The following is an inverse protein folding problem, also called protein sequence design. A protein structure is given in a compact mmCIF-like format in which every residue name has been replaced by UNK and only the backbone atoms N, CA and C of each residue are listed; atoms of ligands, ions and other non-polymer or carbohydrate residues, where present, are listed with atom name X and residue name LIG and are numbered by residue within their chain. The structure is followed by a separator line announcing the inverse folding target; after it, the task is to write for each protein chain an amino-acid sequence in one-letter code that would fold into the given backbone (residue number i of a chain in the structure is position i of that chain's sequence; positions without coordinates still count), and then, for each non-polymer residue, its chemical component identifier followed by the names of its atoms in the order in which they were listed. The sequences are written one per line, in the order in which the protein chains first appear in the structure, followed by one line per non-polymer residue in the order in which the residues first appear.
data_IF_877536249453
#
_entry.id   IF_877536249453
#
_cell.length_a   1.000
_cell.length_b   1.000
_cell.length_c   1.000
_cell.angle_alpha   90.00
_cell.angle_beta   90.00
_cell.angle_gamma   90.00
#
_symmetry.space_group_name_H-M   'P 1'
#
loop_
_entity.id
_entity.type
_entity.pdbx_description
1 polymer ?
#
# COMPACT_ATOMS: atom_id res chain seq x y z
N UNK A 1 30.16 -18.55 -4.28
CA UNK A 1 30.88 -17.18 -4.22
C UNK A 1 29.63 -16.65 -3.16
N UNK A 2 29.96 -16.38 -1.88
CA UNK A 2 28.64 -15.90 -1.22
C UNK A 2 29.52 -14.55 -1.17
N UNK A 3 28.15 -13.08 -1.76
CA UNK A 3 28.38 -12.08 -1.15
C UNK A 3 27.66 -12.06 -0.28
N UNK A 4 27.65 -10.54 0.66
CA UNK A 4 26.71 -9.68 1.71
C UNK A 4 25.15 -9.60 0.91
N UNK A 5 24.29 -9.61 1.48
CA UNK A 5 23.08 -9.48 0.73
C UNK A 5 22.60 -8.05 0.78
N UNK A 6 23.46 -7.45 1.86
CA UNK A 6 23.20 -5.74 1.96
C UNK A 6 23.94 -5.27 0.38
N UNK A 7 25.53 -5.55 -0.16
CA UNK A 7 26.05 -5.22 -1.40
C UNK A 7 24.90 -5.60 -2.45
N UNK A 8 24.13 -6.76 -2.68
CA UNK A 8 22.93 -7.33 -3.45
C UNK A 8 21.96 -5.98 -3.73
N UNK A 9 21.36 -6.07 -2.52
CA UNK A 9 20.67 -4.90 -2.34
C UNK A 9 21.09 -3.75 -3.03
N UNK A 10 22.34 -2.93 -2.16
CA UNK A 10 22.89 -1.37 -2.54
C UNK A 10 22.85 -1.33 -4.19
N UNK A 11 23.10 -2.96 -4.93
CA UNK A 11 22.99 -2.33 -6.72
C UNK A 11 22.01 -2.28 -7.54
N UNK A 12 21.06 -3.19 -6.70
CA UNK A 12 19.64 -2.87 -7.22
C UNK A 12 18.50 -2.08 -6.84
N UNK A 13 19.19 -1.28 -6.06
CA UNK A 13 18.39 0.02 -5.48
C UNK A 13 19.28 1.19 -6.07
N UNK A 14 20.61 1.10 -6.26
CA UNK A 14 21.38 2.20 -6.63
C UNK A 14 20.70 2.20 -8.33
N UNK A 15 21.03 1.02 -8.77
CA UNK A 15 20.34 0.72 -10.18
C UNK A 15 18.69 1.74 -10.48
N UNK A 16 17.90 1.47 -9.78
CA UNK A 16 16.28 1.67 -9.95
C UNK A 16 16.54 3.30 -9.42
N UNK A 17 17.24 3.92 -8.38
CA UNK A 17 17.83 5.41 -8.08
C UNK A 17 18.10 5.99 -9.15
N UNK A 18 19.28 5.36 -10.07
CA UNK A 18 19.57 6.30 -11.35
C UNK A 18 18.71 6.56 -12.31
N UNK A 19 17.88 5.34 -12.24
CA UNK A 19 16.83 5.45 -13.57
C UNK A 19 15.96 6.66 -12.87
N UNK A 20 15.31 6.20 -11.90
CA UNK A 20 14.35 7.33 -10.78
C UNK A 20 14.73 8.66 -11.63
N UNK A 21 16.17 9.41 -11.14
CA UNK A 21 16.99 10.46 -10.88
C UNK A 21 16.82 10.65 -12.37
N UNK A 22 17.41 9.89 -13.38
CA UNK A 22 17.81 10.49 -14.62
C UNK A 22 15.65 10.69 -15.73
N UNK A 23 15.39 9.89 -15.25
CA UNK A 23 13.77 9.97 -15.57
C UNK A 23 13.03 11.82 -14.85
N UNK A 24 13.25 11.77 -13.96
CA UNK A 24 13.38 13.12 -13.07
C UNK A 24 13.90 14.63 -13.78
N UNK A 25 15.64 14.14 -13.98
CA UNK A 25 16.20 15.20 -14.70
C UNK A 25 15.69 15.58 -16.29
N UNK A 26 15.13 14.39 -16.50
CA UNK A 26 14.72 14.38 -18.39
C UNK A 26 13.18 15.42 -18.47
N UNK A 27 12.55 14.94 -17.20
CA UNK A 27 11.31 15.81 -17.39
C UNK A 27 10.87 17.13 -17.02
N UNK A 28 12.25 17.40 -15.90
CA UNK A 28 12.96 18.73 -15.66
C UNK A 28 13.16 19.87 -16.70
N UNK A 29 12.32 20.54 -17.56
CA UNK A 29 13.05 21.36 -18.26
C UNK A 29 13.13 22.49 -18.23
N UNK A 30 12.49 23.77 -17.08
CA UNK A 30 12.69 24.48 -16.99
C UNK A 30 14.05 25.21 -16.71
N UNK A 31 15.39 24.11 -16.29
CA UNK A 31 16.69 24.84 -15.77
C UNK A 31 17.51 24.79 -16.90
N UNK A 32 17.15 23.66 -17.66
CA UNK A 32 18.68 23.45 -19.00
C UNK A 32 19.13 23.88 -19.38
N UNK A 33 20.27 24.00 -19.76
CA UNK A 33 21.35 24.56 -20.57
C UNK A 33 20.73 23.83 -21.53
N UNK A 34 20.88 24.69 -23.46
CA UNK A 34 20.69 24.58 -24.54
C UNK A 34 21.81 23.20 -24.87
N UNK A 35 22.78 23.00 -24.61
CA UNK A 35 24.46 22.32 -24.95
C UNK A 35 23.24 20.63 -23.89
N UNK A 36 22.95 20.95 -22.90
CA UNK A 36 22.17 19.79 -22.11
C UNK A 36 20.75 19.03 -22.72
N UNK A 37 20.11 20.03 -23.34
CA UNK A 37 19.24 19.57 -24.62
C UNK A 37 19.49 18.77 -25.35
N UNK A 38 20.77 19.32 -26.48
CA UNK A 38 21.10 18.59 -27.26
C UNK A 38 21.71 17.02 -27.08
N UNK A 39 22.39 17.22 -25.56
CA UNK A 39 22.56 15.34 -25.16
C UNK A 39 21.39 14.73 -24.87
N UNK A 40 20.23 15.57 -24.56
CA UNK A 40 19.23 14.40 -23.99
C UNK A 40 18.59 13.71 -25.53
N UNK A 41 18.75 15.06 -26.77
CA UNK A 41 18.14 14.50 -28.04
C UNK A 41 19.42 13.63 -28.74
N UNK A 42 20.64 13.75 -28.28
CA UNK A 42 21.44 12.25 -29.13
C UNK A 42 21.12 11.12 -28.19
N UNK A 43 20.56 11.41 -27.04
CA UNK A 43 20.77 9.83 -25.92
C UNK A 43 19.52 9.49 -25.73
N UNK A 44 18.45 9.67 -26.68
CA UNK A 44 16.90 9.52 -26.33
C UNK A 44 16.92 8.30 -25.77
N UNK A 45 17.54 7.23 -26.13
CA UNK A 45 17.37 5.80 -25.59
C UNK A 45 17.84 5.49 -24.69
N UNK A 46 18.93 6.27 -23.73
CA UNK A 46 19.70 6.11 -22.52
C UNK A 46 18.56 6.36 -21.15
N UNK A 47 18.50 4.64 -20.53
CA UNK A 47 17.98 4.55 -19.92
C UNK A 47 15.71 4.25 -20.09
N UNK A 48 16.17 3.60 -21.26
CA UNK A 48 13.97 3.21 -21.82
C UNK A 48 14.30 2.40 -20.76
N UNK A 49 12.59 2.64 -20.27
CA UNK A 49 11.89 1.84 -19.08
C UNK A 49 11.84 0.63 -19.53
N UNK A 50 11.38 0.21 -21.22
CA UNK A 50 11.53 -1.06 -21.52
C UNK A 50 13.32 -2.19 -21.49
N UNK A 51 14.27 -0.82 -21.92
CA UNK A 51 15.28 -1.54 -21.20
C UNK A 51 15.57 -2.15 -19.65
N UNK A 52 15.24 -1.33 -18.90
CA UNK A 52 15.53 -1.10 -17.56
C UNK A 52 14.56 -2.42 -17.11
N UNK A 53 12.99 -2.67 -17.08
CA UNK A 53 12.12 -3.50 -16.90
C UNK A 53 12.76 -4.89 -17.53
N UNK A 54 13.08 -4.55 -18.80
CA UNK A 54 13.65 -6.08 -19.95
C UNK A 54 15.16 -6.86 -18.73
N UNK A 55 15.94 -5.85 -18.16
CA UNK A 55 17.55 -6.27 -17.26
C UNK A 55 16.15 -6.85 -16.23
N UNK A 56 15.95 -6.14 -15.19
CA UNK A 56 15.19 -6.98 -14.55
C UNK A 56 14.86 -8.30 -14.47
N UNK A 57 13.76 -8.28 -15.43
CA UNK A 57 13.29 -9.25 -15.63
C UNK A 57 13.95 -10.33 -15.92
N UNK A 58 15.40 -10.18 -16.81
CA UNK A 58 16.19 -10.98 -17.02
C UNK A 58 16.84 -11.54 -15.92
N UNK A 59 16.71 -10.36 -14.99
CA UNK A 59 17.49 -11.54 -13.45
C UNK A 59 16.57 -12.40 -12.84
N UNK A 60 15.45 -11.83 -12.59
CA UNK A 60 14.21 -13.13 -12.24
C UNK A 60 14.32 -14.17 -12.91
N UNK A 61 14.44 -14.37 -14.51
CA UNK A 61 14.16 -15.30 -15.30
C UNK A 61 15.85 -15.97 -15.10
N UNK A 62 16.75 -15.44 -15.11
CA UNK A 62 18.30 -16.68 -15.15
C UNK A 62 18.08 -16.50 -13.57
N UNK A 63 17.57 -16.38 -12.30
CA UNK A 63 17.35 -16.73 -10.89
C UNK A 63 16.72 -18.02 -10.54
N UNK A 64 15.56 -18.29 -11.33
CA UNK A 64 14.33 -19.15 -11.21
C UNK A 64 13.96 -19.00 -10.03
N UNK A 65 14.21 -17.70 -9.24
CA UNK A 65 13.90 -17.53 -8.06
C UNK A 65 11.89 -18.29 -7.81
N UNK A 66 11.06 -17.54 -8.75
CA UNK A 66 9.76 -17.94 -8.57
C UNK A 66 9.61 -19.37 -8.27
N UNK A 67 10.13 -19.95 -9.25
CA UNK A 67 9.80 -22.13 -8.64
C UNK A 67 10.72 -22.06 -7.33
N UNK A 68 11.76 -21.90 -6.73
CA UNK A 68 12.49 -21.68 -5.55
C UNK A 68 11.30 -21.15 -5.08
N UNK A 69 10.89 -20.33 -4.76
CA UNK A 69 9.39 -19.82 -3.94
C UNK A 69 8.19 -20.69 -3.79
N UNK A 70 7.66 -20.83 -5.21
CA UNK A 70 6.98 -21.81 -5.04
C UNK A 70 7.24 -23.53 -4.12
N UNK A 71 8.25 -23.96 -4.55
CA UNK A 71 9.09 -24.61 -3.61
C UNK A 71 8.88 -24.90 -2.12
N UNK A 72 8.99 -23.91 -1.54
CA UNK A 72 8.98 -23.01 -0.35
C UNK A 72 7.65 -23.06 0.31
N UNK A 73 6.34 -22.48 -0.39
CA UNK A 73 5.40 -23.00 0.36
C UNK A 73 4.70 -23.74 -0.03
N UNK A 74 5.12 -24.93 -0.82
CA UNK A 74 5.16 -26.20 -0.82
C UNK A 74 5.85 -26.74 0.52
N UNK A 75 7.09 -26.11 1.03
CA UNK A 75 7.27 -26.66 2.68
C UNK A 75 8.93 -27.79 1.96
N UNK A 76 9.61 -27.74 0.85
CA UNK A 76 10.18 -28.74 0.15
C UNK A 76 11.85 -28.05 0.56
N UNK A 77 12.15 -26.24 0.20
CA UNK A 77 12.90 -25.58 0.82
C UNK A 77 12.81 -24.44 1.52
N UNK A 78 13.83 -24.04 2.85
CA UNK A 78 13.87 -22.83 3.73
C UNK A 78 14.50 -22.11 3.13
N UNK A 79 13.80 -21.22 2.13
CA UNK A 79 14.87 -20.12 1.79
C UNK A 79 15.04 -19.08 1.99
N UNK A 80 13.54 -18.39 2.69
CA UNK A 80 13.42 -17.75 3.64
C UNK A 80 14.13 -17.62 5.00
N UNK A 81 14.39 -18.82 5.31
CA UNK A 81 14.66 -19.22 6.93
C UNK A 81 16.23 -19.35 7.12
N UNK A 82 17.40 -19.23 5.67
CA UNK A 82 18.28 -18.55 5.73
C UNK A 82 18.92 -17.73 4.83
N UNK A 83 18.06 -16.89 4.95
CA UNK A 83 18.80 -15.37 4.42
C UNK A 83 18.99 -15.65 2.66
N UNK A 84 18.67 -17.02 1.94
CA UNK A 84 19.28 -17.19 1.10
C UNK A 84 20.88 -17.48 0.96
N UNK A 85 21.32 -17.40 2.06
CA UNK A 85 22.35 -18.15 1.86
C UNK A 85 22.41 -19.98 1.67
N UNK A 86 23.62 -20.69 0.86
CA UNK A 86 23.04 -21.68 1.15
C UNK A 86 24.09 -22.31 2.08
N UNK A 87 24.55 -22.90 2.83
CA UNK A 87 25.16 -23.34 3.89
C UNK A 87 26.04 -24.43 3.45
N UNK A 88 25.45 -25.35 2.51
CA UNK A 88 26.02 -26.35 1.47
C UNK A 88 26.91 -26.09 0.65
N UNK A 89 27.25 -25.32 0.15
CA UNK A 89 28.32 -24.56 -0.48
C UNK A 89 27.96 -24.18 -1.48
N UNK A 90 26.96 -23.43 -1.84
CA UNK A 90 26.09 -22.78 -3.35
C UNK A 90 26.30 -21.29 -3.19
N UNK A 91 26.21 -21.04 -4.73
CA UNK A 91 25.84 -19.18 -4.51
C UNK A 91 24.66 -18.53 -3.85
N UNK A 92 25.23 -17.72 -3.16
CA UNK A 92 23.73 -16.60 -3.01
C UNK A 92 23.20 -16.06 -3.72
N UNK A 93 24.12 -15.26 -4.84
CA UNK A 93 23.95 -14.20 -5.77
C UNK A 93 23.03 -14.12 -6.70
N UNK A 94 22.87 -15.43 -7.51
CA UNK A 94 21.85 -15.08 -8.09
C UNK A 94 20.02 -15.78 -7.66
N UNK A 95 20.32 -15.78 -6.58
CA UNK A 95 19.15 -16.61 -5.85
C UNK A 95 18.71 -15.23 -5.42
N UNK A 96 19.20 -14.45 -4.12
CA UNK A 96 19.23 -13.58 -3.81
C UNK A 96 18.76 -11.89 -4.52
N UNK A 97 19.69 -11.59 -5.42
CA UNK A 97 19.80 -11.05 -6.59
C UNK A 97 18.55 -10.88 -7.24
N UNK A 98 18.20 -12.25 -7.74
CA UNK A 98 16.53 -12.49 -8.48
C UNK A 98 15.37 -12.26 -7.58
N UNK A 99 15.35 -12.52 -6.04
CA UNK A 99 14.88 -12.03 -5.02
C UNK A 99 14.55 -10.46 -5.37
N UNK A 100 15.47 -9.84 -5.00
CA UNK A 100 15.51 -8.09 -4.95
C UNK A 100 15.36 -7.39 -6.21
N UNK A 101 15.57 -8.26 -7.27
CA UNK A 101 15.21 -7.61 -8.40
C UNK A 101 13.87 -7.74 -8.90
N UNK A 102 12.81 -8.85 -8.34
CA UNK A 102 11.36 -8.91 -8.00
C UNK A 102 10.96 -7.36 -6.99
N UNK A 103 11.30 -7.63 -6.01
CA UNK A 103 11.09 -5.93 -5.29
C UNK A 103 11.71 -4.51 -6.10
N UNK A 104 12.83 -4.82 -6.81
CA UNK A 104 12.87 -3.61 -7.51
C UNK A 104 12.03 -2.98 -8.93
N UNK A 105 11.69 -4.45 -9.40
CA UNK A 105 10.47 -4.36 -10.42
C UNK A 105 9.27 -3.78 -9.97
N UNK A 106 8.74 -4.89 -8.60
CA UNK A 106 7.87 -3.46 -7.69
C UNK A 106 7.93 -2.33 -8.11
N UNK A 107 9.41 -1.82 -7.41
CA UNK A 107 9.45 -0.22 -7.16
C UNK A 107 9.21 0.54 -8.77
N UNK A 108 9.61 -0.06 -9.68
CA UNK A 108 9.23 0.32 -11.08
C UNK A 108 8.12 0.61 -11.81
N UNK A 109 7.23 -0.17 -11.38
CA UNK A 109 6.28 -0.57 -11.77
C UNK A 109 5.20 0.21 -11.04
N UNK A 110 5.44 0.61 -9.44
CA UNK A 110 4.98 2.00 -8.78
C UNK A 110 4.99 2.85 -8.92
N UNK A 111 6.55 3.07 -9.48
CA UNK A 111 7.26 4.65 -9.78
C UNK A 111 6.34 4.77 -11.06
N UNK A 112 6.13 3.67 -12.12
CA UNK A 112 5.62 4.14 -13.62
C UNK A 112 3.76 4.14 -13.16
N UNK A 113 3.26 3.77 -11.95
CA UNK A 113 1.59 3.92 -11.65
C UNK A 113 0.68 2.74 -12.38
N UNK A 114 1.46 1.75 -12.81
CA UNK A 114 0.85 0.59 -13.11
C UNK A 114 0.99 -0.60 -12.39
N UNK A 115 -0.25 -0.23 -11.43
CA UNK A 115 -0.56 -1.08 -9.94
C UNK A 115 -0.57 -2.43 -10.18
N UNK A 116 -1.66 -2.97 -11.47
CA UNK A 116 -1.53 -4.40 -11.94
C UNK A 116 -1.21 -5.26 -12.52
N UNK A 117 0.17 -4.55 -13.13
CA UNK A 117 1.04 -5.66 -13.23
C UNK A 117 2.34 -5.62 -12.30
N UNK A 118 2.29 -4.70 -11.16
CA UNK A 118 3.00 -4.77 -10.61
C UNK A 118 2.58 -5.74 -8.86
N UNK A 119 1.38 -6.04 -8.73
CA UNK A 119 0.81 -6.74 -8.33
C UNK A 119 0.90 -8.26 -8.51
N UNK A 120 0.92 -8.63 -9.93
CA UNK A 120 0.86 -9.60 -10.52
C UNK A 120 2.40 -9.87 -10.80
N UNK A 121 3.29 -9.12 -10.64
CA UNK A 121 4.98 -9.61 -10.39
C UNK A 121 5.23 -10.07 -8.84
N UNK A 122 4.27 -9.85 -7.94
CA UNK A 122 4.34 -10.13 -6.24
C UNK A 122 3.47 -11.36 -5.96
N UNK A 123 2.69 -12.08 -7.03
CA UNK A 123 1.49 -13.19 -6.99
C UNK A 123 2.58 -14.69 -6.47
N UNK A 124 3.83 -14.69 -7.36
CA UNK A 124 4.78 -15.18 -6.06
C UNK A 124 4.97 -14.94 -4.47
N UNK A 125 5.33 -14.10 -4.16
CA UNK A 125 5.67 -13.62 -2.95
C UNK A 125 3.99 -13.03 -2.27
N UNK A 126 3.68 -14.29 -1.76
CA UNK A 126 2.24 -14.37 -0.76
C UNK A 126 1.97 -13.31 -0.54
N UNK A 127 0.74 -12.63 -1.45
CA UNK A 127 0.19 -11.54 -0.65
C UNK A 127 -1.29 -13.05 -0.44
N UNK A 128 -1.63 -13.64 0.50
CA UNK A 128 -2.38 -14.23 1.09
C UNK A 128 -3.48 -13.45 0.62
N UNK A 129 -4.52 -13.44 0.16
CA UNK A 129 -5.49 -12.62 -0.02
C UNK A 129 -6.24 -12.21 1.24
N UNK A 130 -6.61 -10.93 1.20
CA UNK A 130 -7.23 -10.05 2.33
C UNK A 130 -7.54 -8.55 1.77
N UNK A 131 -8.82 -8.33 1.93
CA UNK A 131 -9.01 -6.96 0.87
C UNK A 131 -7.58 -6.06 1.00
N UNK A 132 -7.88 -4.81 0.04
CA UNK A 132 -6.44 -4.42 -0.05
C UNK A 132 -6.20 -3.27 1.32
N UNK A 133 -7.01 -2.96 1.77
CA UNK A 133 -7.00 -2.14 3.01
C UNK A 133 -6.75 -3.16 4.10
N UNK A 134 -7.24 -3.80 4.21
CA UNK A 134 -7.21 -4.72 5.31
C UNK A 134 -5.50 -5.66 5.88
N UNK A 135 -5.16 -5.77 4.60
CA UNK A 135 -3.81 -6.35 4.14
C UNK A 135 -2.80 -4.94 4.03
N UNK A 136 -2.99 -3.67 3.83
CA UNK A 136 -1.89 -2.76 3.98
C UNK A 136 -1.59 -2.64 5.17
N UNK A 137 -2.77 -2.21 5.97
CA UNK A 137 -2.84 -2.13 6.89
C UNK A 137 -1.80 -3.42 8.20
N UNK A 138 -2.43 -4.22 7.91
CA UNK A 138 -1.28 -5.52 8.84
C UNK A 138 0.21 -5.27 8.32
N UNK A 139 0.24 -5.07 7.43
CA UNK A 139 1.68 -5.22 6.80
C UNK A 139 2.48 -3.34 7.12
N UNK A 140 1.55 -2.63 7.26
CA UNK A 140 2.13 -1.60 7.57
C UNK A 140 2.09 -1.49 9.33
N UNK A 141 1.54 -2.36 9.75
CA UNK A 141 1.62 -2.37 11.64
C UNK A 141 2.62 -3.27 11.44
N UNK A 142 3.07 -4.03 11.07
CA UNK A 142 4.03 -5.45 11.34
C UNK A 142 5.22 -4.30 11.10
N UNK A 143 5.62 -3.23 10.09
CA UNK A 143 6.93 -2.57 9.70
C UNK A 143 6.96 -1.82 10.25
N UNK A 144 5.91 -1.06 11.31
CA UNK A 144 5.88 0.03 12.09
C UNK A 144 6.44 -0.39 13.54
N UNK A 145 5.85 -1.52 13.72
CA UNK A 145 6.56 -2.11 15.16
C UNK A 145 8.04 -2.76 14.93
N UNK A 146 8.16 -2.86 13.71
CA UNK A 146 9.84 -3.51 13.83
C UNK A 146 10.62 -2.09 13.65
N UNK A 147 10.43 -1.38 12.94
CA UNK A 147 10.84 -0.17 13.27
C UNK A 147 10.49 0.82 14.58
N UNK A 148 9.83 0.34 15.45
CA UNK A 148 9.75 0.72 16.71
C UNK A 148 10.64 0.05 17.67
N UNK A 149 10.72 -1.22 16.97
CA UNK A 149 12.04 -2.00 18.44
C UNK A 149 13.51 -2.00 17.99
N UNK A 150 13.60 -1.76 16.61
CA UNK A 150 14.70 -1.52 16.08
C UNK A 150 15.13 -0.27 16.34
N UNK A 151 14.53 0.43 16.68
CA UNK A 151 14.94 2.08 16.07
C UNK A 151 16.06 2.29 17.01
N UNK A 152 16.23 1.89 18.25
CA UNK A 152 17.45 2.27 18.68
C UNK A 152 18.70 1.59 18.27
N UNK A 153 18.77 0.35 17.40
CA UNK A 153 20.16 -0.05 16.81
C UNK A 153 20.60 0.64 16.08
N UNK A 154 19.34 1.87 15.27
CA UNK A 154 19.91 2.13 13.80
C UNK A 154 20.31 3.59 14.12
N UNK A 155 20.51 4.12 15.51
CA UNK A 155 20.69 5.18 16.17
C UNK A 155 22.15 5.97 15.16
N UNK A 156 23.19 5.09 14.93
CA UNK A 156 24.47 5.10 14.53
C UNK A 156 24.68 5.36 12.93
N UNK A 157 23.55 4.78 12.46
CA UNK A 157 23.58 4.39 10.68
C UNK A 157 23.29 5.87 10.30
N UNK A 158 23.68 6.20 9.31
CA UNK A 158 23.46 7.24 7.95
C UNK A 158 21.95 7.40 7.13
N UNK A 159 21.48 6.35 7.41
CA UNK A 159 20.37 5.82 7.11
C UNK A 159 19.46 5.71 7.62
N UNK A 160 19.37 6.56 8.82
CA UNK A 160 18.51 6.42 10.29
C UNK A 160 17.10 7.89 9.81
N UNK A 161 18.24 8.54 9.08
CA UNK A 161 16.72 9.88 9.05
C UNK A 161 16.07 9.24 7.99
N UNK A 162 16.41 8.60 6.41
CA UNK A 162 15.81 8.44 5.63
C UNK A 162 14.81 7.64 6.16
N UNK A 163 15.01 6.43 7.07
CA UNK A 163 14.11 5.42 7.87
C UNK A 163 13.06 6.18 8.30
N UNK A 164 13.54 7.22 9.32
CA UNK A 164 12.53 7.87 10.27
C UNK A 164 11.37 8.82 9.38
N UNK A 165 12.18 9.71 7.74
CA UNK A 165 11.09 9.90 6.89
C UNK A 165 9.95 8.98 6.53
N UNK A 166 10.78 7.78 6.40
CA UNK A 166 9.80 6.86 5.33
C UNK A 166 8.49 6.41 6.58
N UNK A 167 9.10 6.02 7.99
CA UNK A 167 7.87 5.87 8.92
C UNK A 167 6.84 7.06 9.18
N UNK A 168 7.49 7.95 9.14
CA UNK A 168 6.21 9.71 8.94
C UNK A 168 5.29 9.26 7.74
N UNK A 169 6.03 9.20 6.41
CA UNK A 169 5.01 8.51 5.34
C UNK A 169 4.29 7.49 5.44
N UNK A 170 4.81 6.35 6.26
CA UNK A 170 3.87 5.15 6.05
C UNK A 170 2.88 5.20 7.26
N UNK A 171 2.85 6.37 8.61
CA UNK A 171 2.30 6.87 9.52
C UNK A 171 0.47 7.40 9.01
N UNK A 172 1.19 8.34 8.17
CA UNK A 172 0.52 9.01 7.14
C UNK A 172 -0.40 8.35 6.24
N UNK A 173 0.13 7.35 5.56
CA UNK A 173 -0.66 6.21 4.84
C UNK A 173 -2.13 5.64 5.73
N UNK A 174 -1.19 4.36 6.97
CA UNK A 174 -2.10 4.12 8.01
C UNK A 174 -3.26 5.19 7.87
N UNK A 175 -2.94 6.26 8.11
CA UNK A 175 -4.18 7.08 9.04
C UNK A 175 -5.37 7.50 7.70
N UNK A 176 -5.06 7.00 6.13
CA UNK A 176 -5.97 7.11 5.41
C UNK A 176 -6.73 5.77 5.23
N UNK A 177 -5.71 4.57 5.34
CA UNK A 177 -6.32 3.49 4.89
C UNK A 177 -7.32 3.59 6.36
N UNK A 178 -7.15 3.56 7.39
CA UNK A 178 -7.99 3.68 8.47
C UNK A 178 -8.96 5.04 8.67
N UNK A 179 -9.25 6.00 8.06
CA UNK A 179 -9.94 6.83 7.81
C UNK A 179 -11.47 6.30 6.82
N UNK A 180 -10.59 5.58 5.82
CA UNK A 180 -11.27 4.74 4.52
C UNK A 180 -11.61 3.65 5.33
N UNK A 181 -11.17 2.82 6.04
CA UNK A 181 -11.34 1.66 6.54
C UNK A 181 -10.99 1.23 8.10
N UNK A 182 -12.39 1.57 8.90
CA UNK A 182 -12.09 1.95 10.38
C UNK A 182 -11.81 0.06 10.53
N UNK A 183 -10.35 -0.33 10.71
CA UNK A 183 -10.21 -0.95 11.51
C UNK A 183 -9.03 -1.74 12.44
N UNK A 184 -9.52 -0.51 13.20
CA UNK A 184 -8.86 -0.54 14.54
C UNK A 184 -8.49 -1.64 15.08
N UNK A 185 -9.00 -2.59 15.19
CA UNK A 185 -9.36 -3.87 15.89
C UNK A 185 -7.27 -4.56 15.25
N UNK A 186 -7.25 -4.24 14.16
CA UNK A 186 -6.26 -4.97 13.66
C UNK A 186 -4.85 -3.77 13.87
N UNK A 187 -4.77 -3.32 14.37
CA UNK A 187 -3.45 -2.01 14.31
C UNK A 187 -2.91 -2.22 16.16
N UNK A 188 -2.00 -2.74 16.31
CA UNK A 188 -1.34 -3.05 18.15
C UNK A 188 -1.31 -1.42 18.56
N UNK A 189 -1.88 -1.78 19.67
CA UNK A 189 -2.21 -0.58 20.79
C UNK A 189 -1.30 0.75 20.90
N UNK A 190 0.24 0.15 20.81
CA UNK A 190 1.84 1.02 20.87
C UNK A 190 1.35 1.79 19.68
N UNK A 191 1.37 1.02 18.09
CA UNK A 191 1.21 2.47 17.23
C UNK A 191 0.09 2.80 16.83
N UNK A 192 -1.08 2.14 17.35
CA UNK A 192 -2.74 3.13 17.56
C UNK A 192 -2.53 4.69 18.19
N UNK A 193 -1.77 4.15 19.98
CA UNK A 193 -1.68 5.47 20.20
C UNK A 193 -0.74 6.56 19.89
N UNK A 194 0.13 6.10 18.83
CA UNK A 194 1.50 7.22 17.97
C UNK A 194 0.59 7.73 17.10
N UNK A 195 -0.02 6.80 16.11
CA UNK A 195 -0.98 7.33 15.02
C UNK A 195 -1.90 8.38 15.38
N UNK A 196 -2.66 8.18 17.06
CA UNK A 196 -4.02 9.09 17.36
C UNK A 196 -2.83 10.68 17.84
N UNK A 197 -1.59 10.65 18.48
CA UNK A 197 -1.31 11.62 18.81
C UNK A 197 -0.32 12.35 17.39
N UNK A 198 -0.07 11.74 16.63
CA UNK A 198 0.36 12.27 15.47
C UNK A 198 -0.40 13.12 14.42
N UNK A 199 -1.87 12.09 14.07
CA UNK A 199 -2.71 12.40 13.11
C UNK A 199 -4.28 12.22 13.31
N UNK A 200 -4.65 12.33 14.90
CA UNK A 200 -5.87 12.19 15.36
C UNK A 200 -6.75 12.85 15.24
N UNK A 201 -6.11 14.12 15.53
CA UNK A 201 -7.33 15.38 14.93
C UNK A 201 -7.55 15.47 13.19
N UNK A 202 -6.23 15.19 12.47
CA UNK A 202 -6.56 14.82 10.98
C UNK A 202 -7.67 13.72 10.37
N UNK A 203 -7.49 12.80 11.58
CA UNK A 203 -8.67 11.79 11.09
C UNK A 203 -9.64 12.27 11.17
N UNK A 204 -10.10 12.49 12.76
CA UNK A 204 -11.14 13.06 12.95
C UNK A 204 -11.92 13.90 12.05
N UNK A 205 -11.24 15.16 11.27
CA UNK A 205 -11.97 15.45 10.33
C UNK A 205 -12.11 14.88 9.13
N UNK A 206 -11.43 13.83 8.65
CA UNK A 206 -10.86 13.21 7.06
C UNK A 206 -12.46 12.26 7.28
N UNK A 207 -13.09 11.95 8.54
CA UNK A 207 -14.27 11.08 8.52
C UNK A 207 -16.11 12.08 8.50
N UNK A 208 -15.39 13.93 8.30
CA UNK A 208 -16.74 14.61 7.84
C UNK A 208 -16.61 14.94 6.39
N UNK A 209 -17.88 14.77 5.86
CA UNK A 209 -18.60 14.79 4.81
C UNK A 209 -18.41 16.47 3.76
N UNK A 210 -17.30 16.95 4.06
CA UNK A 210 -16.88 18.39 3.62
C UNK A 210 -15.79 18.80 3.06
N UNK A 211 -14.98 20.11 1.97
CA UNK A 211 -14.33 19.90 1.12
C UNK A 211 -12.96 19.97 2.08
N UNK A 212 -12.93 20.28 3.39
CA UNK A 212 -11.73 19.99 4.22
C UNK A 212 -11.03 18.76 4.39
N UNK A 213 -11.87 17.63 4.26
CA UNK A 213 -11.97 16.23 4.43
C UNK A 213 -10.76 16.31 2.77
N UNK A 214 -11.17 16.50 1.46
CA UNK A 214 -10.81 16.48 0.72
C UNK A 214 -8.73 17.27 0.43
N UNK A 215 -9.11 18.07 0.74
CA UNK A 215 -7.77 18.95 1.34
C UNK A 215 -6.77 18.02 2.13
N UNK A 216 -7.51 17.54 3.12
CA UNK A 216 -6.67 16.68 4.34
C UNK A 216 -5.93 15.67 3.14
N UNK A 217 -7.13 14.40 2.53
CA UNK A 217 -6.61 13.50 1.86
C UNK A 217 -5.46 13.99 0.71
N UNK A 218 -5.71 15.01 -0.18
CA UNK A 218 -4.39 15.61 -1.28
C UNK A 218 -3.27 15.80 -0.28
N UNK A 219 -3.00 16.40 0.57
CA UNK A 219 -2.15 16.68 1.86
C UNK A 219 -1.54 15.77 2.21
N UNK A 220 -2.13 14.68 2.81
CA UNK A 220 -1.74 13.23 3.24
C UNK A 220 -1.21 12.61 2.00
N UNK A 221 -1.63 12.34 0.87
CA UNK A 221 -1.44 11.81 -0.54
C UNK A 221 -0.08 12.23 -1.01
N UNK A 222 -0.13 13.95 -1.33
CA UNK A 222 0.65 14.50 -1.56
C UNK A 222 2.32 14.40 -1.06
N UNK A 223 2.18 14.22 0.48
CA UNK A 223 3.17 13.95 1.45
C UNK A 223 4.02 12.60 1.22
N UNK A 224 3.04 11.45 1.19
CA UNK A 224 3.55 10.26 1.56
C UNK A 224 3.47 9.24 0.23
N UNK A 225 3.22 9.69 -1.33
CA UNK A 225 2.74 9.17 -2.30
C UNK A 225 4.28 8.71 -2.92
N UNK A 226 5.12 8.06 -3.63
CA UNK A 226 6.60 7.94 -4.22
C UNK A 226 6.39 9.49 -5.18
N UNK A 227 7.87 9.56 -5.55
CA UNK A 227 7.63 10.77 -6.71
C UNK A 227 7.51 9.75 -8.24
N UNK A 228 5.67 9.88 -8.44
CA UNK A 228 5.71 8.79 -9.88
C UNK A 228 6.39 9.75 -10.99
N UNK A 229 6.83 8.71 -12.02
CA UNK A 229 8.05 9.19 -13.31
C UNK A 229 6.79 8.53 -14.49
N UNK A 230 7.19 10.08 -15.46
CA UNK A 230 6.42 9.55 -16.93
C UNK A 230 7.36 8.73 -17.56
N UNK A 231 6.55 7.57 -18.31
CA UNK A 231 7.57 6.85 -18.91
C UNK A 231 7.94 7.14 -20.29
N UNK A 232 7.25 8.15 -20.71
CA UNK A 232 7.21 9.21 -21.97
C UNK A 232 8.09 10.27 -22.01
N UNK A 233 8.64 10.23 -23.44
CA UNK A 233 9.92 11.74 -23.35
C UNK A 233 9.12 13.12 -23.71
N UNK A 234 9.59 13.99 -22.53
CA UNK A 234 9.37 15.26 -22.81
C UNK A 234 8.99 15.75 -24.04
N UNK A 235 7.73 16.30 -24.73
CA UNK A 235 7.71 16.72 -25.53
C UNK A 235 9.15 17.79 -26.20
N UNK A 236 9.76 18.39 -27.04
CA UNK A 236 10.89 19.57 -26.73
C UNK A 236 10.25 20.31 -27.74
N UNK A 237 9.14 20.41 -27.86
CA UNK A 237 8.15 21.69 -27.98
C UNK A 237 7.66 22.63 -27.32
N UNK A 238 7.08 22.23 -26.16
CA UNK A 238 6.58 22.49 -25.08
C UNK A 238 7.54 22.59 -23.20
N UNK A 239 8.51 23.38 -23.42
CA UNK A 239 9.44 23.33 -22.71
C UNK A 239 9.08 23.94 -21.17
N UNK A 240 7.53 24.27 -21.08
CA UNK A 240 7.25 24.85 -19.93
C UNK A 240 6.49 24.20 -18.67
N UNK A 241 5.86 22.66 -19.68
CA UNK A 241 4.75 21.48 -18.92
C UNK A 241 5.91 20.80 -18.01
N UNK A 242 5.75 20.50 -16.71
CA UNK A 242 6.02 19.51 -15.82
C UNK A 242 5.74 18.32 -16.30
N UNK A 243 6.07 16.95 -17.27
CA UNK A 243 5.48 16.04 -17.38
C UNK A 243 5.34 15.14 -16.00
N UNK A 244 6.26 15.30 -14.98
CA UNK A 244 5.95 14.71 -14.02
C UNK A 244 4.75 14.74 -13.51
N UNK A 245 4.37 16.21 -13.24
CA UNK A 245 3.00 16.92 -12.77
C UNK A 245 1.82 15.91 -13.11
N UNK A 246 2.39 15.75 -14.22
CA UNK A 246 0.78 15.13 -14.79
C UNK A 246 0.80 13.73 -14.62
N UNK A 247 1.46 13.05 -14.30
CA UNK A 247 1.84 10.96 -14.12
C UNK A 247 1.14 11.37 -12.34
N UNK A 248 1.69 12.02 -11.33
CA UNK A 248 1.24 12.83 -10.23
C UNK A 248 -0.44 13.38 -10.22
N UNK A 249 -0.86 14.08 -10.88
CA UNK A 249 -1.69 15.02 -10.97
C UNK A 249 -3.03 13.46 -11.30
N UNK A 250 -2.67 12.50 -12.30
CA UNK A 250 -3.57 11.09 -12.92
C UNK A 250 -3.81 10.79 -11.72
N UNK A 251 -2.51 10.42 -10.65
CA UNK A 251 -2.88 9.07 -10.11
C UNK A 251 -3.48 10.08 -8.82
N UNK A 252 -3.20 11.36 -8.64
CA UNK A 252 -4.54 12.03 -7.60
C UNK A 252 -5.68 12.09 -7.62
N UNK A 253 -6.10 12.43 -9.30
CA UNK A 253 -7.31 12.22 -9.41
C UNK A 253 -8.25 10.98 -9.39
N UNK A 254 -7.69 9.71 -9.57
CA UNK A 254 -7.89 8.76 -9.43
C UNK A 254 -8.34 8.11 -7.72
N UNK A 255 -7.09 8.71 -6.78
CA UNK A 255 -7.22 8.68 -5.17
C UNK A 255 -8.66 9.43 -5.32
N UNK A 256 -8.62 10.34 -5.45
CA UNK A 256 -9.48 11.47 -4.90
C UNK A 256 -10.87 11.07 -5.22
N UNK A 257 -11.09 10.34 -6.43
CA UNK A 257 -12.60 10.02 -6.64
C UNK A 257 -13.08 8.67 -6.13
N UNK A 258 -11.92 7.28 -5.68
CA UNK A 258 -12.22 6.23 -4.57
C UNK A 258 -12.50 6.77 -3.40
N UNK A 259 -11.71 8.08 -3.15
CA UNK A 259 -12.31 8.72 -1.47
C UNK A 259 -13.68 9.14 -1.69
N UNK A 260 -13.59 9.86 -2.46
CA UNK A 260 -14.99 10.24 -2.70
C UNK A 260 -16.41 9.35 -2.30
N UNK A 261 -16.20 8.24 -3.52
CA UNK A 261 -17.09 7.04 -3.20
C UNK A 261 -17.09 6.37 -2.25
N UNK A 262 -16.03 6.20 -1.37
CA UNK A 262 -15.75 5.78 0.08
C UNK A 262 -16.22 6.80 1.06
N UNK A 263 -16.29 7.82 0.74
CA UNK A 263 -17.22 8.83 1.76
C UNK A 263 -18.80 8.55 2.35
N UNK A 264 -19.27 8.50 1.11
CA UNK A 264 -20.55 7.61 0.98
C UNK A 264 -20.87 6.78 1.77
N UNK A 265 -20.21 5.68 1.72
CA UNK A 265 -19.89 4.70 2.59
C UNK A 265 -19.69 4.83 4.35
N UNK A 266 -18.83 5.76 4.80
CA UNK A 266 -18.76 6.44 6.03
C UNK A 266 -19.89 7.15 6.40
N UNK A 267 -20.60 7.70 5.38
CA UNK A 267 -21.64 8.63 5.69
C UNK A 267 -22.85 7.20 6.63
N UNK A 268 -22.78 5.97 5.95
CA UNK A 268 -24.14 5.40 6.18
C UNK A 268 -23.64 4.37 7.40
N UNK A 269 -22.49 3.92 7.47
CA UNK A 269 -21.09 3.41 8.62
C UNK A 269 -22.08 4.26 9.82
N UNK A 270 -21.77 5.45 10.21
CA UNK A 270 -22.26 6.35 11.00
C UNK A 270 -23.16 6.12 11.73
N UNK A 271 -24.36 5.71 10.89
CA UNK A 271 -25.84 5.73 11.13
C UNK A 271 -25.90 4.42 11.73
N UNK A 272 -25.15 3.34 11.21
CA UNK A 272 -25.36 1.71 11.37
C UNK A 272 -24.60 1.54 12.67
N UNK A 273 -23.85 2.23 13.03
CA UNK A 273 -23.15 2.34 14.34
C UNK A 273 -23.84 2.62 15.56
N UNK A 274 -24.95 4.15 15.68
CA UNK A 274 -25.89 4.16 16.36
C UNK A 274 -27.05 3.87 16.64
N UNK A 275 -27.71 3.02 15.44
CA UNK A 275 -28.78 2.26 15.24
C UNK A 275 -28.63 0.73 15.47
N UNK A 276 -29.25 0.27 16.40
CA UNK A 276 -29.39 -1.21 16.24
C UNK A 276 -29.78 -1.82 15.45
N UNK A 277 -31.43 -1.33 15.40
CA UNK A 277 -31.68 -1.57 14.07
C UNK A 277 -32.97 -0.30 13.58
N UNK A 278 -32.93 0.08 11.91
CA UNK A 278 -33.24 0.84 11.23
C UNK A 278 -34.06 0.86 10.34
N UNK A 279 -34.84 1.68 9.89
CA UNK A 279 -35.93 0.97 9.07
C UNK A 279 -35.62 1.66 7.78
N UNK A 280 -35.33 1.16 6.22
CA UNK A 280 -34.58 2.08 4.90
C UNK A 280 -35.35 3.64 4.83
N UNK A 281 -36.82 3.34 5.02
CA UNK A 281 -37.35 4.87 4.89
C UNK A 281 -36.61 5.71 5.98
N UNK A 282 -36.77 5.55 7.04
CA UNK A 282 -36.14 6.53 7.79
C UNK A 282 -34.61 7.06 7.88
N UNK A 283 -33.45 5.62 7.35
CA UNK A 283 -31.90 6.07 6.77
C UNK A 283 -32.17 6.92 5.68
N UNK A 284 -33.25 6.63 4.56
CA UNK A 284 -32.94 7.12 3.40
C UNK A 284 -33.36 8.72 3.74
N UNK A 285 -34.18 9.16 4.45
CA UNK A 285 -35.00 10.47 4.81
C UNK A 285 -33.65 11.05 5.83
N UNK A 286 -32.76 10.49 6.76
CA UNK A 286 -31.20 10.87 7.41
C UNK A 286 -30.28 11.69 6.26
N UNK A 287 -30.05 10.54 5.50
CA UNK A 287 -29.10 11.07 3.87
C UNK A 287 -29.67 11.63 3.06
N UNK A 288 -30.93 12.03 3.23
CA UNK A 288 -31.72 12.62 1.78
C UNK A 288 -31.79 11.96 0.48
N UNK A 289 -31.29 10.58 0.68
CA UNK A 289 -31.43 9.61 -0.30
C UNK A 289 -32.25 9.43 -0.62
N UNK A 290 -33.13 8.83 -1.73
CA UNK A 290 -33.83 7.82 -2.21
C UNK A 290 -34.04 6.33 -1.69
N UNK A 291 -34.97 5.37 -1.35
CA UNK A 291 -34.74 4.49 -1.05
C UNK A 291 -33.94 3.10 -1.66
N UNK A 292 -34.26 3.53 -3.26
CA UNK A 292 -33.50 2.58 -3.99
C UNK A 292 -31.56 2.71 -4.09
N UNK A 293 -31.67 3.96 -4.19
CA UNK A 293 -30.03 4.42 -4.76
C UNK A 293 -29.54 3.97 -2.75
N UNK A 294 -30.33 3.87 -1.98
CA UNK A 294 -29.92 3.65 -0.57
C UNK A 294 -29.50 2.32 -0.45
N UNK A 295 -30.63 1.45 -1.29
CA UNK A 295 -30.47 0.01 -1.04
C UNK A 295 -28.87 -0.46 -2.01
N UNK A 296 -28.48 0.25 -2.71
CA UNK A 296 -27.85 0.16 -3.71
C UNK A 296 -26.74 0.36 -3.02
N UNK A 297 -26.20 1.94 -2.10
CA UNK A 297 -24.82 2.09 -1.24
C UNK A 297 -25.10 1.17 -0.56
N UNK A 298 -25.92 0.12 0.33
CA UNK A 298 -25.89 -0.40 0.73
C UNK A 298 -25.08 -2.09 0.19
N UNK A 299 -25.49 -2.50 -0.84
CA UNK A 299 -25.23 -3.34 -1.44
C UNK A 299 -23.27 -3.49 -1.96
N UNK A 300 -23.56 -2.18 -2.11
CA UNK A 300 -22.03 -1.42 -2.51
C UNK A 300 -21.37 -1.84 -1.22
N UNK A 301 -21.67 -1.22 0.02
CA UNK A 301 -21.09 -1.30 1.31
C UNK A 301 -20.91 -2.51 1.61
N UNK A 302 -21.86 -3.40 1.32
CA UNK A 302 -21.72 -5.03 1.92
C UNK A 302 -20.39 -5.75 0.49
N UNK A 303 -20.35 -5.31 -0.51
CA UNK A 303 -19.31 -5.69 -1.73
C UNK A 303 -18.15 -5.07 -1.33
N UNK A 304 -17.97 -4.26 -1.16
CA UNK A 304 -16.19 -3.53 -0.88
C UNK A 304 -15.82 -3.78 1.04
N UNK A 305 -17.04 -4.40 1.45
CA UNK A 305 -16.44 -4.66 2.77
C UNK A 305 -16.13 -6.29 3.19
N UNK A 306 -16.85 -7.44 2.68
CA UNK A 306 -16.79 -8.48 2.70
C UNK A 306 -15.88 -9.02 1.56
N UNK A 307 -14.99 -10.03 1.91
CA UNK A 307 -13.97 -10.77 1.19
C UNK A 307 -14.21 -12.35 1.08
N UNK A 308 -14.09 -12.80 -0.17
CA UNK A 308 -13.98 -14.18 -0.20
C UNK A 308 -13.23 -14.79 0.53
N UNK A 309 -12.52 -15.84 1.16
CA UNK A 309 -11.74 -16.05 1.34
C UNK A 309 -11.09 -17.47 0.17
N UNK A 310 -10.22 -18.28 0.36
CA UNK A 310 -9.51 -19.06 -0.74
C UNK A 310 -10.12 -20.04 -1.08
N UNK A 311 -11.32 -20.40 0.23
CA UNK A 311 -12.01 -21.49 0.48
C UNK A 311 -13.61 -21.36 0.06
N UNK A 312 -13.95 -20.17 -0.68
CA UNK A 312 -15.23 -19.49 -0.75
C UNK A 312 -16.17 -19.66 -0.05
N UNK A 313 -15.70 -18.77 1.14
CA UNK A 313 -16.60 -18.33 2.62
C UNK A 313 -16.26 -17.22 2.25
N UNK A 314 -17.53 -15.99 2.45
CA UNK A 314 -17.65 -15.16 2.90
C UNK A 314 -16.99 -14.39 3.85
N UNK A 315 -16.32 -13.60 4.30
CA UNK A 315 -15.85 -13.29 5.37
C UNK A 315 -16.36 -12.15 5.59
N UNK A 316 -16.81 -10.92 6.41
CA UNK A 316 -17.00 -9.88 6.77
C UNK A 316 -15.75 -9.12 7.45
N UNK A 317 -14.91 -8.56 6.31
CA UNK A 317 -13.99 -7.46 7.00
C UNK A 317 -14.81 -6.09 7.79
N UNK A 318 -16.25 -6.14 7.76
CA UNK A 318 -16.47 -4.80 8.37
C UNK A 318 -16.44 -4.98 9.12
N UNK A 319 -16.51 -3.19 10.74
CA UNK A 319 -16.36 -3.39 11.40
C UNK A 319 -17.97 -2.98 12.40
N UNK A 320 -19.07 -3.54 11.29
CA UNK A 320 -20.27 -3.07 11.54
C UNK A 320 -20.85 -3.82 10.24
N UNK A 321 -21.31 -5.53 10.91
CA UNK A 321 -22.12 -6.27 9.89
C UNK A 321 -23.92 -5.99 9.93
N UNK A 322 -24.60 -6.10 9.09
CA UNK A 322 -26.11 -6.08 8.62
C UNK A 322 -26.41 -6.88 7.64
N UNK A 323 -27.50 -7.57 8.29
CA UNK A 323 -28.63 -7.70 7.05
C UNK A 323 -29.78 -6.51 7.04
N UNK A 324 -30.15 -6.74 5.66
CA UNK A 324 -31.46 -6.00 5.67
C UNK A 324 -32.80 -7.12 5.53
N UNK A 325 -33.48 -7.32 6.37
CA UNK A 325 -35.00 -8.15 6.33
C UNK A 325 -36.30 -7.20 5.93
N UNK A 326 -36.55 -7.19 4.81
CA UNK A 326 -37.94 -6.45 4.11
C UNK A 326 -37.40 -5.06 3.89
N UNK A 327 -38.09 -4.41 4.75
CA UNK A 327 -37.49 -2.59 5.20
C UNK A 327 -36.58 -2.19 6.41
N UNK A 328 -36.33 -3.78 6.79
CA UNK A 328 -35.44 -3.34 8.34
C UNK A 328 -34.43 -3.49 8.18
N UNK A 329 -33.36 -2.46 8.46
CA UNK A 329 -31.83 -2.93 8.62
C UNK A 329 -31.58 -3.66 9.92
N UNK A 330 -31.06 -4.73 10.24
CA UNK A 330 -30.57 -5.31 11.34
C UNK A 330 -29.27 -4.86 11.33
N UNK A 331 -28.66 -4.33 12.12
CA UNK A 331 -27.21 -4.56 12.88
C UNK A 331 -26.61 -5.44 14.05
N UNK A 332 -25.74 -6.55 12.95
CA UNK A 332 -25.33 -7.29 14.01
C UNK A 332 -24.01 -7.15 14.71
N UNK A 333 -24.44 -6.70 15.75
CA UNK A 333 -23.18 -6.43 16.54
C UNK A 333 -22.04 -7.40 16.79
N UNK A 334 -20.80 -7.40 16.17
CA UNK A 334 -19.63 -8.26 16.46
C UNK A 334 -19.47 -8.25 17.84
N UNK A 335 -19.69 -9.18 19.01
CA UNK A 335 -19.43 -9.22 19.96
C UNK A 335 -18.19 -9.79 19.99
N UNK A 336 -16.86 -8.93 20.70
CA UNK A 336 -15.48 -9.10 20.82
C UNK A 336 -15.84 -10.52 21.42
N UNK A 337 -15.58 -12.01 20.50
CA UNK A 337 -14.94 -12.84 21.85
C UNK A 337 -14.38 -12.68 22.72
N UNK A 338 -14.81 -12.57 24.05
CA UNK A 338 -14.03 -12.46 25.01
C UNK A 338 -13.09 -13.80 25.42
N UNK A 339 -11.60 -14.19 24.82
CA UNK A 339 -11.21 -14.74 25.20
C UNK A 339 -10.63 -15.18 26.15
N UNK A 340 -11.44 -15.08 27.26
CA UNK A 340 -11.56 -14.99 28.96
C UNK A 340 -10.93 -16.49 28.89
N UNK A 341 -11.73 -17.38 28.25
CA UNK A 341 -10.86 -18.98 28.56
C UNK A 341 -9.10 -18.73 28.31
N UNK A 342 -8.46 -18.39 27.08
CA UNK A 342 -7.15 -17.72 26.52
C UNK A 342 -6.51 -17.05 27.82
N UNK A 343 -7.00 -16.18 28.29
CA UNK A 343 -6.64 -15.01 29.14
C UNK A 343 -6.54 -15.98 30.53
N UNK A 344 -7.30 -16.47 31.39
CA UNK A 344 -7.45 -17.60 32.16
C UNK A 344 -6.63 -18.51 32.32
N UNK A 345 -6.51 -19.20 31.05
CA UNK A 345 -5.67 -20.25 30.84
C UNK A 345 -4.03 -20.03 31.33
N UNK A 346 -4.15 -18.58 30.26
CA UNK A 346 -2.57 -18.12 30.35
C UNK A 346 -2.01 -17.41 32.19
N UNK A 347 -3.07 -16.94 32.42
CA UNK A 347 -3.07 -16.80 34.35
C UNK A 347 -2.82 -17.79 35.36
N UNK A 348 -3.41 -19.05 34.54
CA UNK A 348 -3.04 -20.20 35.45
C UNK A 348 -1.60 -21.34 35.07
N UNK A 349 -1.09 -20.90 34.00
CA UNK A 349 -0.17 -21.35 33.69
C UNK A 349 1.82 -20.70 34.29
N UNK A 350 0.94 -19.33 34.88
CA UNK A 350 2.47 -18.38 35.65
C UNK A 350 1.68 -19.70 37.17
#
# INVERSE_FOLDING_TARGET
MQLPNQWLWDMVDEFVYQFQSFCQYRAKMKNKTEQEIALLRQFDQAWNVYGVLNYLQAFVEKSNIIQILEQEKEGLEQFTATDGYDYSGGSNVLKVLGYFSMVGLLRVHCLLGDYQTGLKCLLPIDISQQGVYTSAIREFNKMLLYIYKTKQYHQKSPQYEQILKKNEQMYALLAICLSLCPQTKLVEETVNSQLREKYGEKMARMQRYDDEAFAIYDELFSYACPKFITPSAPSFEEPLVNYNQDAYRLQLKLFLYEVKQQQLLSGVRTFLKVYSTISLGKLANYMEVDEPTLRTILFSYKHKTHAVDSDGKIISNADVDFYIDDDMIHVVESKPVKRFGDYFLRQIVK
#
